data_IF_522094338004
#
_entry.id   IF_522094338004
#
_cell.length_a   1.000
_cell.length_b   1.000
_cell.length_c   1.000
_cell.angle_alpha   90.00
_cell.angle_beta   90.00
_cell.angle_gamma   90.00
#
_symmetry.space_group_name_H-M   'P 1'
#
loop_
_entity.id
_entity.type
_entity.pdbx_description
1 polymer ?
#
# COMPACT_ATOMS: atom_id res chain seq x y z
N UNK A 1 -23.69 -6.25 -0.53
CA UNK A 1 -23.02 -5.56 0.07
C UNK A 1 -21.50 -5.44 -0.55
N UNK A 2 -21.12 -4.29 0.12
CA UNK A 2 -19.40 -3.96 -0.55
C UNK A 2 -18.50 -4.84 0.10
N UNK A 3 -17.29 -5.21 -0.47
CA UNK A 3 -16.17 -5.85 0.16
C UNK A 3 -15.54 -4.37 0.90
N UNK A 4 -15.80 -3.52 0.62
CA UNK A 4 -15.14 -2.69 1.57
C UNK A 4 -13.36 -2.74 0.87
N UNK A 5 -13.14 -2.52 -0.43
CA UNK A 5 -11.65 -3.07 -0.23
C UNK A 5 -10.78 -1.65 -0.64
N UNK A 6 -11.44 -0.64 -0.61
CA UNK A 6 -10.63 0.62 -0.44
C UNK A 6 -9.63 0.33 0.86
N UNK A 7 -10.90 0.40 1.68
CA UNK A 7 -10.20 0.32 2.78
C UNK A 7 -9.43 -1.04 3.53
N UNK A 8 -9.54 -2.15 3.02
CA UNK A 8 -8.32 -3.08 2.55
C UNK A 8 -7.48 -2.64 2.33
N UNK A 9 -7.23 -2.29 1.16
CA UNK A 9 -5.76 -2.11 0.60
C UNK A 9 -5.33 -0.45 1.51
N UNK A 10 -6.21 0.50 1.98
CA UNK A 10 -5.61 1.38 2.74
C UNK A 10 -5.29 0.67 3.92
N UNK A 11 -5.56 -0.61 4.67
CA UNK A 11 -4.60 -0.96 6.22
C UNK A 11 -3.73 -1.89 4.96
N UNK A 12 -3.07 -2.03 4.09
CA UNK A 12 -1.90 -2.63 3.43
C UNK A 12 -1.18 -1.75 3.46
N UNK A 13 -1.11 -0.51 3.59
CA UNK A 13 -0.22 0.81 3.70
C UNK A 13 0.59 0.64 2.50
N UNK A 14 0.33 -0.09 1.40
CA UNK A 14 0.99 0.29 0.38
C UNK A 14 1.90 1.35 -0.06
N UNK A 15 3.11 1.77 -0.07
CA UNK A 15 3.82 3.04 -0.49
C UNK A 15 3.69 3.60 -1.96
N UNK A 16 2.64 2.96 -3.01
CA UNK A 16 2.69 3.24 -4.34
C UNK A 16 1.87 4.80 -4.35
N UNK A 17 2.61 6.00 -4.90
CA UNK A 17 1.47 7.17 -4.65
C UNK A 17 0.61 7.04 -5.78
N UNK A 18 0.89 6.79 -6.49
CA UNK A 18 0.01 6.52 -7.96
C UNK A 18 -1.20 5.67 -7.72
N UNK A 19 -1.57 4.96 -6.91
CA UNK A 19 -2.77 4.63 -6.75
C UNK A 19 -4.12 5.04 -7.00
N UNK A 20 -5.10 3.55 -7.10
CA UNK A 20 -7.04 3.87 -7.01
C UNK A 20 -6.94 2.59 -7.15
N UNK A 21 -8.23 2.48 -6.30
CA UNK A 21 -9.19 1.45 -6.07
C UNK A 21 -10.34 1.45 -6.63
N UNK A 22 -10.76 0.75 -7.62
CA UNK A 22 -11.67 0.82 -8.84
C UNK A 22 -12.79 -0.74 -8.63
N UNK A 23 -13.86 -0.17 -8.06
CA UNK A 23 -14.67 -1.61 -7.45
C UNK A 23 -13.91 -2.53 -6.33
N UNK A 24 -13.30 -3.51 -6.87
CA UNK A 24 -12.57 -4.28 -5.91
C UNK A 24 -11.39 -4.71 -6.22
N UNK A 25 -10.44 -3.89 -6.92
CA UNK A 25 -9.65 -4.13 -7.98
C UNK A 25 -8.45 -2.59 -7.31
N UNK A 26 -7.30 -3.04 -6.74
CA UNK A 26 -6.40 -1.86 -6.47
C UNK A 26 -5.31 -2.10 -7.95
N UNK A 27 -5.44 -0.83 -8.07
CA UNK A 27 -4.38 -0.26 -9.63
C UNK A 27 -3.37 0.06 -9.41
N UNK A 28 -1.98 0.60 -9.12
CA UNK A 28 -1.01 1.35 -9.05
C UNK A 28 0.12 1.04 -10.11
N UNK A 29 1.20 2.38 -10.66
CA UNK A 29 2.11 2.76 -11.00
C UNK A 29 3.25 2.94 -10.11
N UNK A 30 3.89 1.18 -9.23
CA UNK A 30 4.96 1.48 -8.50
C UNK A 30 5.98 2.37 -8.37
N UNK A 31 6.51 2.56 -9.82
CA UNK A 31 8.25 3.59 -10.85
C UNK A 31 6.95 3.87 -11.10
N UNK A 32 7.04 5.74 -10.64
CA UNK A 32 7.08 7.13 -11.92
C UNK A 32 7.71 7.01 -13.13
N UNK A 33 6.61 7.15 -14.44
CA UNK A 33 7.47 6.55 -15.74
C UNK A 33 7.56 5.37 -16.85
N UNK A 34 7.65 4.14 -15.71
CA UNK A 34 7.90 2.56 -15.66
C UNK A 34 6.83 2.17 -16.74
N UNK A 35 6.52 1.54 -17.83
CA UNK A 35 5.56 0.50 -18.23
C UNK A 35 4.96 -0.28 -17.80
N UNK A 36 5.60 -0.85 -16.60
CA UNK A 36 4.83 -1.55 -15.95
C UNK A 36 3.39 -1.04 -14.85
N UNK A 37 2.87 -1.24 -14.72
CA UNK A 37 1.34 -1.66 -13.61
C UNK A 37 1.41 -2.70 -12.45
N UNK A 38 0.59 -2.27 -11.65
CA UNK A 38 0.48 -3.46 -10.81
C UNK A 38 -1.36 -3.52 -10.05
N UNK A 39 -1.63 -4.40 -10.78
CA UNK A 39 -3.13 -5.13 -10.14
C UNK A 39 -3.41 -6.05 -8.89
N UNK A 40 -4.15 -5.92 -7.92
CA UNK A 40 -3.63 -6.62 -7.27
C UNK A 40 -5.50 -6.66 -7.14
N UNK A 41 -6.27 -7.88 -7.16
CA UNK A 41 -7.50 -9.00 -6.88
C UNK A 41 -7.80 -9.80 -5.67
N UNK A 42 -8.92 -9.73 -5.29
CA UNK A 42 -9.17 -10.55 -4.51
C UNK A 42 -9.56 -12.01 -4.99
N UNK A 43 -8.69 -13.38 -4.39
CA UNK A 43 -9.23 -14.85 -4.96
C UNK A 43 -10.14 -15.16 -4.68
N UNK A 44 -11.22 -15.46 -5.14
CA UNK A 44 -11.94 -16.34 -4.55
C UNK A 44 -11.57 -17.81 -4.37
N UNK A 45 -12.54 -18.22 -3.51
CA UNK A 45 -12.32 -19.08 -3.13
C UNK A 45 -13.46 -20.24 -3.95
N UNK A 46 -13.66 -21.56 -3.57
CA UNK A 46 -14.72 -22.75 -4.63
C UNK A 46 -15.71 -21.96 -3.59
N UNK A 47 -15.67 -22.02 -2.42
CA UNK A 47 -16.99 -21.02 -2.20
C UNK A 47 -17.63 -19.95 -2.65
N UNK A 48 -19.34 -19.88 -2.66
CA UNK A 48 -19.83 -18.41 -3.25
C UNK A 48 -19.36 -17.07 -1.97
N UNK A 49 -18.73 -16.02 -3.17
CA UNK A 49 -18.59 -14.76 -1.90
C UNK A 49 -17.78 -14.69 -1.46
N UNK A 50 -16.65 -15.85 -1.36
CA UNK A 50 -15.73 -16.18 -0.42
C UNK A 50 -14.66 -15.68 -1.07
N UNK A 51 -13.20 -15.43 -0.01
CA UNK A 51 -12.16 -15.07 -0.62
C UNK A 51 -10.99 -15.05 0.41
N UNK A 52 -9.87 -15.86 -0.32
CA UNK A 52 -9.09 -16.83 0.65
C UNK A 52 -7.66 -15.59 0.37
N UNK A 53 -7.48 -14.66 -0.48
CA UNK A 53 -6.46 -14.03 -0.69
C UNK A 53 -6.09 -13.09 -1.60
N UNK A 54 -4.98 -12.69 -2.16
CA UNK A 54 -5.23 -11.67 -2.97
C UNK A 54 -4.08 -11.92 -4.19
N UNK A 55 -4.60 -11.73 -5.88
CA UNK A 55 -4.02 -11.97 -6.72
C UNK A 55 -3.07 -10.65 -7.40
N UNK A 56 -1.48 -10.82 -7.10
CA UNK A 56 -1.64 -9.78 -7.59
C UNK A 56 -0.38 -9.85 -9.16
N UNK A 57 -0.86 -8.86 -10.41
CA UNK A 57 -0.34 -9.16 -11.06
C UNK A 57 0.11 -8.07 -11.83
N UNK A 58 1.45 -7.94 -12.67
CA UNK A 58 1.83 -7.28 -13.57
C UNK A 58 1.42 -6.82 -14.56
N UNK A 59 1.58 -6.10 -14.89
CA UNK A 59 0.63 -5.63 -16.33
C UNK A 59 1.61 -4.68 -17.48
N UNK A 60 2.10 -4.66 -19.07
CA UNK A 60 2.72 -3.76 -19.58
C UNK A 60 1.18 -3.40 -19.94
N UNK A 61 1.02 -1.93 -20.64
CA UNK A 61 0.31 -0.77 -21.39
C UNK A 61 -0.28 -2.37 -22.64
N UNK A 62 1.25 -2.11 -23.49
CA UNK A 62 0.95 -3.21 -24.76
C UNK A 62 0.91 -4.43 -25.01
N UNK A 63 1.54 -5.31 -23.72
CA UNK A 63 1.47 -6.42 -23.72
C UNK A 63 0.48 -7.45 -22.56
N UNK A 64 -0.23 -6.50 -22.01
CA UNK A 64 -1.02 -7.20 -20.97
C UNK A 64 -0.58 -7.55 -20.11
N UNK A 65 -0.64 -8.86 -19.34
CA UNK A 65 -0.41 -9.67 -18.50
C UNK A 65 1.09 -9.83 -18.59
N UNK A 66 1.87 -9.77 -17.58
CA UNK A 66 3.43 -10.25 -18.27
C UNK A 66 3.52 -11.28 -16.72
N UNK A 67 3.19 -11.29 -15.56
CA UNK A 67 3.63 -12.06 -14.38
C UNK A 67 2.15 -11.66 -13.68
N UNK A 68 1.82 -13.24 -12.63
CA UNK A 68 1.17 -13.01 -11.38
C UNK A 68 1.27 -13.88 -10.55
N UNK A 69 1.22 -13.66 -9.25
CA UNK A 69 1.04 -14.24 -8.45
C UNK A 69 -0.18 -14.56 -7.22
N UNK A 70 -0.34 -15.36 -6.89
CA UNK A 70 -1.90 -15.76 -5.95
C UNK A 70 -1.40 -15.62 -4.55
N UNK A 71 -1.07 -14.91 -3.13
CA UNK A 71 -0.84 -14.54 -1.55
C UNK A 71 -2.27 -15.02 -1.16
N UNK A 72 -2.20 -16.47 -0.38
CA UNK A 72 -3.07 -16.99 0.41
C UNK A 72 -3.47 -16.29 1.84
N UNK A 73 -4.46 -15.83 2.65
CA UNK A 73 -4.52 -15.13 3.65
C UNK A 73 -4.03 -15.89 4.71
N UNK A 74 -3.90 -17.95 4.09
CA UNK A 74 -3.77 -19.04 5.62
C UNK A 74 -2.17 -18.70 5.28
N UNK A 75 -1.38 -18.36 4.67
CA UNK A 75 -0.37 -18.72 4.41
C UNK A 75 0.52 -17.37 4.76
N UNK A 76 -0.08 -16.34 4.59
CA UNK A 76 0.09 -14.83 5.67
C UNK A 76 0.05 -14.34 6.59
N UNK A 77 -1.24 -15.49 7.65
CA UNK A 77 -1.89 -15.40 8.77
C UNK A 77 -2.89 -14.20 9.07
N UNK A 78 -3.56 -13.93 7.70
CA UNK A 78 -4.11 -13.07 8.00
C UNK A 78 -5.39 -13.03 8.72
N UNK A 79 -6.06 -14.06 9.04
CA UNK A 79 -7.29 -13.99 9.58
C UNK A 79 -6.68 -15.15 11.14
N UNK A 80 -5.30 -15.56 11.25
CA UNK A 80 -5.10 -16.25 12.24
C UNK A 80 -5.22 -15.86 14.04
N UNK A 81 -5.42 -15.09 14.13
CA UNK A 81 -5.80 -14.57 15.09
C UNK A 81 -7.27 -14.78 15.41
N UNK A 82 -7.81 -13.94 14.44
CA UNK A 82 -9.62 -14.34 14.56
C UNK A 82 -10.22 -15.62 14.67
N UNK A 83 -9.67 -16.59 13.59
CA UNK A 83 -9.94 -17.66 13.70
C UNK A 83 -9.37 -18.37 15.30
N UNK A 84 -8.21 -18.30 15.68
CA UNK A 84 -8.15 -18.57 16.81
C UNK A 84 -9.12 -18.17 17.80
N UNK A 85 -9.34 -16.67 17.99
CA UNK A 85 -10.07 -16.63 19.19
C UNK A 85 -11.76 -16.70 18.86
N UNK A 86 -12.32 -17.23 17.75
CA UNK A 86 -13.59 -18.06 17.29
C UNK A 86 -14.08 -19.87 17.05
N UNK A 87 -12.16 -19.67 17.28
CA UNK A 87 -12.24 -21.54 17.26
C UNK A 87 -12.73 -21.75 16.37
N UNK A 88 -12.41 -21.18 14.88
CA UNK A 88 -13.21 -21.73 13.86
C UNK A 88 -12.22 -22.55 13.23
N UNK A 89 -12.63 -23.67 12.76
CA UNK A 89 -11.89 -25.15 12.53
C UNK A 89 -11.24 -25.01 11.21
N UNK A 90 -10.22 -25.91 11.14
CA UNK A 90 -9.07 -25.43 9.28
C UNK A 90 -10.55 -26.19 8.63
N UNK A 91 -11.11 -26.78 8.61
CA UNK A 91 -12.36 -27.83 7.64
C UNK A 91 -13.32 -26.75 7.29
N UNK A 92 -13.42 -25.50 8.35
CA UNK A 92 -15.00 -24.64 8.20
C UNK A 92 -13.99 -23.96 6.74
N UNK A 93 -15.58 -23.33 5.88
CA UNK A 93 -15.12 -22.88 4.75
C UNK A 93 -14.38 -21.48 5.24
N UNK A 94 -14.67 -20.68 6.40
CA UNK A 94 -14.63 -19.36 6.83
C UNK A 94 -13.01 -19.33 7.47
N UNK A 95 -12.52 -20.89 7.65
CA UNK A 95 -10.94 -20.81 8.11
C UNK A 95 -10.14 -19.69 7.23
N UNK A 96 -9.15 -18.78 7.74
CA UNK A 96 -8.68 -18.17 6.89
C UNK A 96 -8.97 -17.01 5.41
N UNK A 97 -10.08 -16.79 5.77
CA UNK A 97 -11.20 -16.65 4.84
C UNK A 97 -11.96 -15.27 5.28
N UNK A 98 -12.53 -14.54 4.29
CA UNK A 98 -13.50 -13.48 4.93
C UNK A 98 -14.53 -13.62 3.39
N UNK A 99 -15.58 -13.47 3.16
CA UNK A 99 -17.12 -13.32 2.67
C UNK A 99 -17.73 -12.24 2.45
N UNK A 100 -18.33 -11.88 1.65
CA UNK A 100 -19.32 -10.66 1.01
C UNK A 100 -20.03 -10.30 2.60
N UNK A 101 -20.62 -11.67 3.12
CA UNK A 101 -21.89 -11.77 4.38
C UNK A 101 -21.48 -11.21 5.50
N UNK A 102 -21.61 -9.95 5.27
CA UNK A 102 -21.21 -9.37 6.84
C UNK A 102 -22.11 -8.51 7.85
N UNK A 103 -21.83 -8.36 9.46
CA UNK A 103 -22.90 -7.81 10.00
C UNK A 103 -22.40 -6.32 9.92
N UNK A 104 -23.72 -5.45 9.88
CA UNK A 104 -24.02 -3.88 9.33
C UNK A 104 -22.83 -3.37 10.43
N UNK A 105 -21.90 -2.43 10.14
CA UNK A 105 -21.00 -1.80 10.94
C UNK A 105 -19.44 -2.58 10.87
N UNK A 106 -19.51 -3.54 10.53
CA UNK A 106 -18.38 -3.90 10.47
C UNK A 106 -17.56 -4.55 9.02
N UNK A 107 -16.32 -3.95 8.55
CA UNK A 107 -15.70 -4.72 7.36
C UNK A 107 -15.54 -6.17 7.13
N UNK A 108 -16.27 -6.63 6.21
CA UNK A 108 -15.92 -8.40 5.63
C UNK A 108 -14.97 -8.92 6.66
N UNK A 109 -13.45 -7.97 5.96
CA UNK A 109 -12.37 -8.96 6.55
C UNK A 109 -12.12 -8.55 7.71
N UNK A 110 -13.39 -7.98 9.09
CA UNK A 110 -12.74 -7.80 10.40
C UNK A 110 -11.66 -8.89 11.10
N UNK A 111 -10.55 -8.59 11.83
CA UNK A 111 -9.78 -8.93 12.17
C UNK A 111 -8.68 -9.61 11.39
N UNK A 112 -8.76 -8.77 10.10
CA UNK A 112 -7.68 -9.27 9.62
C UNK A 112 -6.20 -8.63 10.20
N UNK A 113 -4.89 -9.11 10.18
CA UNK A 113 -3.60 -8.27 10.43
C UNK A 113 -2.86 -8.57 9.10
N UNK A 114 -2.56 -7.37 8.81
CA UNK A 114 -2.20 -7.62 7.34
C UNK A 114 -0.44 -7.03 6.92
N UNK A 115 -0.05 -7.50 7.73
CA UNK A 115 1.63 -7.59 7.77
C UNK A 115 2.10 -7.98 7.37
N UNK A 116 2.04 -9.64 7.59
CA UNK A 116 2.49 -10.69 6.72
C UNK A 116 2.16 -10.93 5.08
N UNK A 117 0.70 -10.10 4.82
CA UNK A 117 0.31 -10.15 3.62
C UNK A 117 1.35 -8.94 2.97
N UNK A 118 1.05 -7.89 3.49
CA UNK A 118 1.98 -6.56 3.25
C UNK A 118 3.47 -6.95 3.00
N UNK A 119 4.21 -7.78 3.57
CA UNK A 119 5.74 -8.12 3.47
C UNK A 119 5.74 -8.99 1.84
N UNK A 120 4.51 -9.51 1.97
CA UNK A 120 4.66 -10.97 0.66
C UNK A 120 4.52 -10.07 -0.80
N UNK A 121 3.83 -9.12 -0.30
CA UNK A 121 3.96 -7.57 -1.52
C UNK A 121 4.71 -6.90 -1.93
N UNK A 122 5.08 -6.60 -1.00
CA UNK A 122 6.95 -5.99 -0.89
C UNK A 122 7.64 -6.71 -1.60
N UNK A 123 7.94 -8.14 -1.26
CA UNK A 123 8.97 -9.27 -2.09
C UNK A 123 8.50 -9.35 -3.16
N UNK A 124 7.61 -9.55 -3.60
CA UNK A 124 6.91 -9.72 -5.03
C UNK A 124 7.31 -8.56 -5.90
N UNK A 125 6.84 -7.18 -5.27
CA UNK A 125 6.84 -6.16 -6.33
C UNK A 125 8.43 -5.62 -6.11
N UNK A 126 9.44 -5.84 -5.01
CA UNK A 126 10.69 -5.70 -5.32
C UNK A 126 10.91 -6.63 -6.51
N UNK A 127 11.26 -7.69 -7.07
CA UNK A 127 11.51 -8.08 -8.02
C UNK A 127 10.87 -7.32 -9.63
N UNK A 128 9.99 -6.94 -9.81
CA UNK A 128 8.97 -6.22 -10.64
C UNK A 128 8.99 -4.86 -10.38
N UNK A 129 9.29 -4.22 -9.63
CA UNK A 129 9.36 -2.68 -9.62
C UNK A 129 10.61 -2.63 -8.63
N UNK A 130 11.92 -2.53 -8.67
CA UNK A 130 13.08 -2.38 -8.11
C UNK A 130 13.02 -0.74 -7.62
N UNK A 131 13.01 -0.24 -6.53
CA UNK A 131 13.00 1.09 -5.83
C UNK A 131 11.36 1.60 -5.54
N UNK A 132 10.14 0.45 -5.68
CA UNK A 132 9.11 1.34 -5.81
C UNK A 132 8.80 1.37 -4.23
N UNK A 133 9.22 0.49 -3.23
CA UNK A 133 9.25 0.72 -2.07
C UNK A 133 10.21 1.37 -1.13
N UNK A 134 10.96 2.41 -2.05
CA UNK A 134 11.57 3.60 -0.79
C UNK A 134 10.94 4.43 -0.35
N UNK A 135 10.85 4.37 1.19
CA UNK A 135 10.21 5.48 2.08
C UNK A 135 10.52 6.81 1.13
N UNK A 136 10.06 7.70 0.71
CA UNK A 136 10.20 9.47 1.00
C UNK A 136 11.28 9.71 1.70
N UNK A 137 12.65 9.78 1.06
CA UNK A 137 14.11 10.22 2.19
C UNK A 137 12.88 11.85 1.87
N UNK A 138 12.82 12.64 3.03
CA UNK A 138 12.20 13.80 3.25
C UNK A 138 13.14 14.64 2.11
N UNK A 139 12.58 15.39 1.31
CA UNK A 139 13.18 15.97 0.41
C UNK A 139 13.64 17.36 1.47
N UNK A 140 15.06 17.37 1.58
CA UNK A 140 15.51 18.53 2.22
C UNK A 140 15.38 19.80 1.48
N UNK A 141 14.43 20.47 1.80
CA UNK A 141 14.15 21.59 1.07
C UNK A 141 15.56 22.21 1.07
N UNK A 142 16.11 22.11 -0.04
CA UNK A 142 16.81 23.74 -0.53
C UNK A 142 16.52 25.17 -0.61
N UNK A 143 16.15 25.49 1.12
CA UNK A 143 15.35 26.65 1.16
C UNK A 143 15.73 26.99 2.61
N UNK A 144 17.18 27.11 2.64
CA UNK A 144 17.61 28.47 2.94
C UNK A 144 18.27 29.53 2.02
N UNK A 145 17.61 30.25 1.25
CA UNK A 145 17.74 31.52 0.36
C UNK A 145 18.97 31.98 1.79
N UNK A 146 20.35 32.63 1.58
CA UNK A 146 20.81 33.03 2.43
C UNK A 146 20.20 34.93 2.24
N UNK A 147 19.34 34.89 3.47
CA UNK A 147 18.84 36.30 3.94
C UNK A 147 20.47 36.86 3.78
N UNK A 148 20.82 37.67 3.08
CA UNK A 148 21.95 38.97 3.21
C UNK A 148 21.37 39.61 4.17
N UNK A 149 21.50 39.64 5.03
CA UNK A 149 21.49 40.57 6.14
C UNK A 149 22.58 42.00 5.39
N UNK A 150 21.69 42.73 5.27
CA UNK A 150 22.71 44.17 4.85
C UNK A 150 23.62 44.70 5.98
N UNK A 151 24.48 45.07 5.65
CA UNK A 151 25.41 45.42 6.65
C UNK A 151 25.46 47.11 7.56
N UNK A 152 25.38 47.27 8.29
CA UNK A 152 25.36 48.66 8.85
C UNK A 152 25.80 49.70 8.39
N UNK A 153 25.51 50.56 8.13
CA UNK A 153 26.19 51.81 7.38
C UNK A 153 26.85 51.92 8.56
N UNK A 154 28.42 52.23 8.53
CA UNK A 154 29.24 53.15 9.70
C UNK A 154 28.84 54.58 8.81
N UNK A 155 28.36 55.24 10.16
CA UNK A 155 28.25 56.69 9.91
C UNK A 155 29.32 57.32 10.53
N UNK A 156 30.70 57.45 9.75
CA UNK A 156 31.75 58.63 9.79
C UNK A 156 31.35 59.80 10.04
N UNK A 157 30.74 60.42 11.50
CA UNK A 157 31.01 61.75 11.41
C UNK A 157 32.33 62.47 12.07
N UNK A 158 32.97 62.99 10.78
CA UNK A 158 34.22 63.57 10.47
C UNK A 158 34.06 64.87 11.85
N UNK A 159 35.46 64.99 12.80
CA UNK A 159 35.97 65.98 13.53
C UNK A 159 37.23 66.18 13.72
N UNK A 160 37.38 67.20 12.65
CA UNK A 160 39.17 68.28 12.89
C UNK A 160 39.85 68.44 13.99
N UNK A 161 40.81 68.22 13.18
CA UNK A 161 42.51 68.56 13.90
C UNK A 161 42.01 69.89 14.13
N UNK A 162 42.55 70.27 15.08
CA UNK A 162 43.73 71.28 15.93
C UNK A 162 42.86 71.72 17.71
#
# INVERSE_FOLDING_TARGET
MSLQAREFFAALCLPFPDNTVVGNTYYATPVPGAPLRLRIDFTKTIHADTYGGLRLTVLHADRGEIDAVALSFIDHGTFHRRDEANNTPATSARYGTFDKHHRPGQPPWEGAVTTGLRDAVEQYTAVWFPGAWTTPTPSRAAGRTAHQTPAPLTIHKGGRAR
#
